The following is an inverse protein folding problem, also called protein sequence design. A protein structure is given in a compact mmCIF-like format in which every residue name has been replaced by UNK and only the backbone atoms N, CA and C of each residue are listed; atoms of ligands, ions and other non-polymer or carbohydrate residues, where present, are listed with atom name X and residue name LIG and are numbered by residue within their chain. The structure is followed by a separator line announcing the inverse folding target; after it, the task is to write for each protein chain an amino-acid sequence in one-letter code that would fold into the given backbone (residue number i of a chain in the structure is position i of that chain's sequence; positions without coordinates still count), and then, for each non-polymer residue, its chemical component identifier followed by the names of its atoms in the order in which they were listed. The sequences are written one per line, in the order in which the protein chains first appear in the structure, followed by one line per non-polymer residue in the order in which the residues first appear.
data_IF_107196875315
#
_entry.id   IF_107196875315
#
_cell.length_a   1.000
_cell.length_b   1.000
_cell.length_c   1.000
_cell.angle_alpha   90.00
_cell.angle_beta   90.00
_cell.angle_gamma   90.00
#
_symmetry.space_group_name_H-M   'P 1'
#
loop_
_entity.id
_entity.type
_entity.pdbx_description
1 polymer ?
#
# COMPACT_ATOMS: atom_id res chain seq x y z
N UNK A 1 7.51 4.58 8.81
CA UNK A 1 7.03 3.44 10.23
C UNK A 1 5.16 3.38 9.73
N UNK A 2 5.00 1.88 9.56
CA UNK A 2 3.53 2.11 9.22
C UNK A 2 2.61 2.71 10.77
N UNK A 3 1.46 3.48 10.19
CA UNK A 3 0.23 4.41 11.44
C UNK A 3 0.26 3.36 12.66
N UNK A 4 0.37 1.80 12.55
CA UNK A 4 0.09 1.03 13.73
C UNK A 4 1.41 1.35 14.12
N UNK A 5 2.35 1.27 13.88
CA UNK A 5 3.47 1.00 14.64
C UNK A 5 4.03 2.50 15.46
N UNK A 6 3.63 3.46 14.73
CA UNK A 6 3.32 5.06 15.32
C UNK A 6 2.70 5.32 16.58
N UNK A 7 1.38 4.34 15.99
CA UNK A 7 0.27 4.30 17.44
C UNK A 7 0.72 3.38 19.00
N UNK A 8 1.24 2.08 18.70
CA UNK A 8 1.69 1.47 18.89
C UNK A 8 2.88 1.84 20.57
N UNK A 9 4.12 2.87 19.31
CA UNK A 9 4.92 3.55 20.20
C UNK A 9 4.87 4.68 21.17
N UNK A 10 3.92 5.70 20.25
CA UNK A 10 3.53 7.02 20.75
C UNK A 10 2.47 6.85 21.84
N UNK A 11 1.53 6.23 22.02
CA UNK A 11 0.21 6.11 22.69
C UNK A 11 1.03 5.71 24.15
N UNK A 12 1.73 4.75 24.47
CA UNK A 12 2.69 4.26 26.18
C UNK A 12 3.31 5.86 26.31
N UNK A 13 4.04 6.27 25.40
CA UNK A 13 4.93 7.12 25.64
C UNK A 13 4.21 8.51 26.25
N UNK A 14 2.97 9.21 25.60
CA UNK A 14 2.13 10.13 25.84
C UNK A 14 1.43 9.60 27.36
N UNK A 15 1.15 8.44 27.24
CA UNK A 15 0.88 7.97 29.06
C UNK A 15 1.73 8.25 30.26
N UNK A 16 2.44 7.56 29.72
CA UNK A 16 3.60 7.74 30.66
C UNK A 16 4.32 9.26 30.90
N UNK A 17 3.93 10.14 29.88
CA UNK A 17 4.49 11.82 30.09
C UNK A 17 3.77 12.20 31.24
N UNK A 18 2.29 12.15 30.54
CA UNK A 18 1.31 12.73 31.54
C UNK A 18 1.16 12.25 32.95
N UNK A 19 1.16 11.10 33.29
CA UNK A 19 1.31 10.66 34.58
C UNK A 19 2.47 11.04 35.01
N UNK A 20 3.63 10.92 34.64
CA UNK A 20 4.65 11.64 35.54
C UNK A 20 4.68 13.08 35.80
N UNK A 21 4.48 14.38 35.03
CA UNK A 21 3.70 15.51 34.93
C UNK A 21 2.34 15.45 36.34
N UNK A 22 1.66 14.39 35.99
CA UNK A 22 0.45 14.69 37.08
C UNK A 22 1.04 13.99 38.62
N UNK A 23 1.93 13.03 39.03
CA UNK A 23 2.89 12.58 39.77
C UNK A 23 3.57 13.83 40.52
N UNK A 24 4.67 14.50 39.71
CA UNK A 24 5.20 15.72 40.22
C UNK A 24 4.29 16.64 41.05
N UNK A 25 3.16 16.68 40.19
CA UNK A 25 2.14 17.92 40.55
C UNK A 25 1.40 17.54 42.02
N UNK A 26 0.98 16.50 41.97
CA UNK A 26 0.13 15.88 43.02
C UNK A 26 1.04 15.84 44.53
N UNK A 27 2.44 14.99 44.13
CA UNK A 27 3.70 15.26 45.42
C UNK A 27 4.01 16.55 45.61
N UNK A 28 4.21 17.37 44.67
CA UNK A 28 4.10 19.06 45.34
C UNK A 28 3.21 19.37 45.97
N UNK A 29 1.64 19.24 45.76
CA UNK A 29 0.76 20.00 46.38
C UNK A 29 0.30 19.10 47.34
N UNK A 30 0.94 18.01 47.69
CA UNK A 30 0.73 17.71 49.26
C UNK A 30 1.66 17.28 49.88
N UNK A 31 3.01 17.99 49.35
CA UNK A 31 4.32 18.33 49.97
C UNK A 31 4.24 19.65 50.65
N UNK A 32 3.34 20.70 49.94
CA UNK A 32 2.67 21.77 50.28
C UNK A 32 1.48 21.92 51.47
N UNK A 33 0.97 21.06 51.19
CA UNK A 33 0.09 21.06 52.28
C UNK A 33 0.52 20.33 53.42
N UNK A 34 1.35 19.12 53.72
CA UNK A 34 2.02 18.88 55.20
C UNK A 34 2.63 19.92 55.20
N UNK A 35 3.59 20.45 54.86
CA UNK A 35 4.55 21.54 55.18
C UNK A 35 3.40 22.95 56.02
N UNK A 36 2.44 22.85 55.33
CA UNK A 36 1.23 24.19 55.98
C UNK A 36 0.82 23.39 57.37
N UNK A 37 0.70 22.62 57.84
CA UNK A 37 0.19 22.04 59.22
C UNK A 37 -0.92 21.97 59.66
N UNK A 38 -2.34 21.97 57.85
CA UNK A 38 -3.49 21.92 58.10
C UNK A 38 -3.60 20.16 57.82
N UNK A 39 -3.46 19.77 58.85
CA UNK A 39 -4.39 18.44 59.40
C UNK A 39 -5.69 18.46 59.35
N UNK A 40 -6.23 19.18 60.55
CA UNK A 40 -7.28 19.17 61.23
C UNK A 40 -8.16 20.76 60.73
N UNK A 41 -7.64 21.68 60.21
CA UNK A 41 -8.28 23.05 59.62
C UNK A 41 -9.24 22.82 58.21
N UNK A 42 -10.23 23.20 58.88
CA UNK A 42 -11.26 23.00 57.45
C UNK A 42 -11.00 23.09 55.82
N UNK A 43 -11.11 21.98 54.81
CA UNK A 43 -10.85 21.98 54.00
C UNK A 43 -11.16 22.71 53.10
N UNK A 44 -10.38 23.48 52.66
CA UNK A 44 -10.39 24.74 51.72
C UNK A 44 -10.03 24.08 50.55
N UNK A 45 -10.94 23.21 49.50
CA UNK A 45 -10.28 22.97 48.06
C UNK A 45 -10.74 21.33 47.65
N UNK A 46 -11.47 21.68 46.54
CA UNK A 46 -12.20 19.94 46.25
C UNK A 46 -10.87 18.58 46.09
N UNK A 47 -11.11 17.87 46.53
CA UNK A 47 -9.99 16.61 47.00
C UNK A 47 -9.93 16.47 45.53
N UNK A 48 -8.16 16.46 45.46
CA UNK A 48 -7.43 15.83 44.07
C UNK A 48 -7.81 14.65 44.08
N UNK A 49 -8.19 14.05 42.64
CA UNK A 49 -8.14 12.65 42.48
C UNK A 49 -6.90 11.65 42.44
N UNK A 50 -7.23 10.69 43.57
CA UNK A 50 -5.87 9.83 43.96
C UNK A 50 -5.08 9.23 42.67
N UNK A 51 -3.90 9.33 42.31
CA UNK A 51 -3.16 9.16 40.90
C UNK A 51 -3.55 7.54 40.72
N UNK A 52 -3.89 6.93 40.83
CA UNK A 52 -4.51 5.05 40.60
C UNK A 52 -5.87 5.53 39.50
N UNK A 53 -6.32 6.50 40.43
CA UNK A 53 -7.61 6.59 39.56
C UNK A 53 -7.86 7.57 38.29
N UNK A 54 -6.91 8.72 38.58
CA UNK A 54 -6.17 9.34 37.56
C UNK A 54 -5.49 8.61 36.77
N UNK A 55 -4.57 7.49 36.51
CA UNK A 55 -4.00 6.74 35.64
C UNK A 55 -4.94 5.98 34.87
N UNK A 56 -6.16 5.23 35.85
CA UNK A 56 -7.33 4.51 35.33
C UNK A 56 -8.05 5.31 34.20
N UNK A 57 -8.46 6.32 34.60
CA UNK A 57 -9.40 7.74 33.87
C UNK A 57 -8.79 8.01 32.48
N UNK A 58 -7.50 8.63 32.72
CA UNK A 58 -6.55 8.42 31.72
C UNK A 58 -6.32 7.71 30.25
N UNK A 59 -6.45 6.03 30.55
CA UNK A 59 -6.15 4.82 30.47
C UNK A 59 -7.35 4.87 29.13
N UNK A 60 -8.52 4.85 29.75
CA UNK A 60 -10.13 4.79 29.25
C UNK A 60 -10.30 5.97 28.34
N UNK A 61 -10.05 7.15 28.71
CA UNK A 61 -9.80 8.22 27.96
C UNK A 61 -9.08 8.20 26.21
N UNK A 62 -7.55 7.79 26.54
CA UNK A 62 -6.99 7.21 25.34
C UNK A 62 -7.57 6.25 24.43
N UNK A 63 -7.80 5.31 25.48
CA UNK A 63 -8.51 4.45 24.63
C UNK A 63 -9.39 4.72 23.76
N UNK A 64 -10.92 5.44 24.54
CA UNK A 64 -11.78 5.60 23.41
C UNK A 64 -11.19 6.51 22.15
N UNK A 65 -10.38 8.00 22.44
CA UNK A 65 -10.34 8.45 21.37
C UNK A 65 -9.14 7.71 20.91
N UNK A 66 -8.63 6.93 20.34
CA UNK A 66 -8.25 6.15 19.73
C UNK A 66 -8.81 5.37 18.94
N UNK A 67 -9.79 4.96 19.45
CA UNK A 67 -10.79 4.31 18.61
C UNK A 67 -11.45 4.85 18.00
N UNK A 68 -12.12 5.64 18.08
CA UNK A 68 -12.65 6.98 17.60
C UNK A 68 -11.75 7.75 16.37
N UNK A 69 -10.76 7.71 16.55
CA UNK A 69 -9.78 8.15 15.41
C UNK A 69 -9.20 7.19 14.53
N UNK A 70 -9.24 5.83 14.87
CA UNK A 70 -8.98 4.41 13.85
C UNK A 70 -10.61 4.58 12.84
N UNK A 71 -11.53 4.68 13.61
CA UNK A 71 -12.75 4.80 12.68
C UNK A 71 -13.20 5.82 12.30
N UNK A 72 -12.94 6.82 12.33
CA UNK A 72 -12.76 8.09 11.69
C UNK A 72 -11.74 7.91 10.40
N UNK A 73 -10.20 7.79 10.50
CA UNK A 73 -9.53 7.02 9.74
C UNK A 73 -10.26 5.97 8.84
N UNK A 74 -10.82 4.57 9.44
CA UNK A 74 -11.35 3.59 8.50
C UNK A 74 -12.41 4.27 7.62
N UNK A 75 -13.41 5.11 7.87
CA UNK A 75 -14.12 5.57 7.18
C UNK A 75 -13.19 6.59 6.14
N UNK A 76 -13.24 7.37 6.58
CA UNK A 76 -11.77 8.32 5.14
C UNK A 76 -11.11 7.85 4.29
N UNK A 77 -10.29 6.88 4.79
CA UNK A 77 -9.94 5.82 4.20
C UNK A 77 -11.03 5.26 2.62
N UNK A 78 -11.69 4.66 3.56
CA UNK A 78 -12.98 3.92 2.94
C UNK A 78 -13.98 4.91 1.97
N UNK A 79 -13.81 5.88 2.07
CA UNK A 79 -14.21 6.88 1.08
C UNK A 79 -13.63 7.72 0.32
N UNK A 80 -11.86 7.47 1.03
CA UNK A 80 -11.26 8.51 -0.42
C UNK A 80 -10.42 6.96 -1.43
N UNK A 81 -10.92 6.09 -0.91
CA UNK A 81 -10.65 5.23 -2.14
C UNK A 81 -11.48 5.20 -2.97
N UNK A 82 -11.38 6.45 -3.83
CA UNK A 82 -11.96 6.33 -5.14
C UNK A 82 -11.46 5.85 -6.57
N UNK A 83 -12.34 4.74 -6.34
CA UNK A 83 -12.55 4.22 -7.57
C UNK A 83 -12.35 4.56 -8.70
N UNK A 84 -10.90 4.56 -9.13
CA UNK A 84 -10.77 4.88 -10.59
C UNK A 84 -10.83 3.34 -11.56
N UNK A 85 -11.86 3.70 -11.73
CA UNK A 85 -12.20 2.25 -12.76
C UNK A 85 -14.11 2.22 -12.91
N UNK A 86 -14.50 3.35 -13.54
CA UNK A 86 -15.50 3.10 -14.73
C UNK A 86 -15.08 2.92 -15.93
N UNK A 87 -14.79 1.50 -15.81
CA UNK A 87 -14.88 0.51 -16.38
C UNK A 87 -16.74 -0.47 -16.47
N UNK A 88 -17.17 -0.42 -17.75
CA UNK A 88 -18.78 -0.45 -18.08
C UNK A 88 -18.50 -2.29 -17.87
N UNK A 89 -18.95 -3.29 -16.81
CA UNK A 89 -18.65 -4.40 -16.42
C UNK A 89 -18.85 -4.74 -15.10
N UNK A 90 -19.71 -4.78 -14.43
CA UNK A 90 -20.33 -5.88 -13.21
C UNK A 90 -18.88 -5.10 -11.85
N UNK A 91 -19.34 -3.94 -11.22
CA UNK A 91 -18.81 -4.18 -10.15
C UNK A 91 -19.78 -4.87 -8.26
N UNK A 92 -19.88 -5.88 -8.18
CA UNK A 92 -20.41 -6.00 -6.54
C UNK A 92 -19.04 -7.51 -6.09
N UNK A 93 -17.76 -7.38 -7.10
CA UNK A 93 -17.20 -8.69 -6.70
C UNK A 93 -16.05 -8.09 -6.25
N UNK A 94 -15.24 -8.87 -5.29
CA UNK A 94 -13.85 -8.98 -5.17
C UNK A 94 -12.70 -8.45 -6.36
N UNK A 95 -12.24 -7.90 -6.18
CA UNK A 95 -11.05 -7.41 -7.40
C UNK A 95 -10.21 -8.33 -7.55
N UNK A 96 -9.77 -9.06 -8.79
CA UNK A 96 -8.83 -10.43 -8.88
C UNK A 96 -7.46 -10.39 -8.72
N UNK A 97 -7.10 -9.48 -8.81
CA UNK A 97 -5.78 -8.60 -8.64
C UNK A 97 -6.30 -6.89 -8.56
N UNK A 98 -4.95 -6.51 -7.50
CA UNK A 98 -5.01 -4.64 -7.46
C UNK A 98 -3.61 -4.59 -8.30
N UNK A 99 -4.12 -3.84 -9.23
CA UNK A 99 -2.37 -3.46 -9.98
C UNK A 99 -2.20 -1.90 -9.78
N UNK A 100 -1.21 -1.52 -9.25
CA UNK A 100 -0.30 -0.08 -9.64
C UNK A 100 0.46 0.04 -10.18
N UNK A 101 0.05 1.71 -11.78
CA UNK A 101 1.12 1.36 -11.93
C UNK A 101 1.93 2.57 -11.65
N UNK A 102 3.25 2.36 -11.76
CA UNK A 102 4.40 3.76 -11.06
C UNK A 102 4.85 3.65 -12.39
N UNK A 103 4.61 5.44 -12.58
CA UNK A 103 5.35 6.31 -13.67
C UNK A 103 6.55 6.84 -13.28
N UNK A 104 7.47 6.90 -14.41
CA UNK A 104 9.33 7.65 -13.66
C UNK A 104 8.86 8.84 -12.60
N UNK A 105 8.03 9.71 -13.14
CA UNK A 105 8.05 10.91 -11.75
C UNK A 105 7.35 10.35 -10.79
N UNK A 106 6.81 9.21 -10.70
CA UNK A 106 5.98 9.24 -9.53
C UNK A 106 7.15 8.28 -8.42
N UNK A 107 8.37 7.91 -9.22
CA UNK A 107 9.15 6.78 -8.44
C UNK A 107 9.97 7.54 -7.40
N UNK A 108 10.26 8.66 -7.51
CA UNK A 108 10.69 9.18 -6.16
C UNK A 108 10.31 9.60 -4.89
N UNK A 109 8.98 9.59 -5.53
CA UNK A 109 8.36 9.24 -3.64
C UNK A 109 7.36 8.02 -3.45
N UNK A 110 8.05 6.97 -3.94
CA UNK A 110 7.66 5.29 -4.02
C UNK A 110 8.34 4.98 -2.86
N UNK A 111 7.68 3.41 -2.46
CA UNK A 111 8.76 2.68 -2.19
C UNK A 111 10.12 2.11 -3.04
N UNK A 112 9.89 2.11 -4.08
CA UNK A 112 10.94 1.83 -5.36
C UNK A 112 11.62 2.94 -5.40
N UNK A 113 11.89 4.16 -4.62
CA UNK A 113 12.92 5.33 -5.27
C UNK A 113 14.05 5.03 -5.38
N UNK A 114 15.04 5.05 -6.50
CA UNK A 114 16.60 4.88 -6.32
C UNK A 114 16.64 3.36 -7.09
N UNK A 115 15.19 2.77 -7.24
CA UNK A 115 15.87 1.03 -7.84
C UNK A 115 15.58 2.17 -9.87
N UNK A 116 16.78 0.71 -10.60
CA UNK A 116 16.74 0.94 -11.82
C UNK A 116 16.18 0.08 -12.36
N UNK A 117 15.82 0.03 -13.37
CA UNK A 117 14.92 -0.96 -13.93
C UNK A 117 16.11 -2.56 -14.16
N UNK A 118 15.76 -3.63 -13.99
CA UNK A 118 16.95 -4.64 -13.88
C UNK A 118 17.78 -4.85 -12.62
N UNK A 119 17.52 -4.23 -11.44
CA UNK A 119 18.06 -3.40 -10.20
C UNK A 119 17.26 -4.91 -8.71
N UNK A 120 18.34 -5.48 -8.44
CA UNK A 120 17.96 -6.46 -7.17
C UNK A 120 16.98 -5.64 -6.03
N UNK A 121 16.02 -5.97 -6.22
CA UNK A 121 15.11 -5.24 -5.09
C UNK A 121 15.03 -5.97 -3.50
N UNK A 122 15.25 -5.44 -2.84
CA UNK A 122 15.32 -6.08 -1.27
C UNK A 122 13.92 -6.43 -0.81
N UNK A 123 13.60 -8.06 -1.13
CA UNK A 123 12.44 -8.64 -0.15
C UNK A 123 11.92 -9.74 -1.87
N UNK A 124 12.55 -9.30 -2.91
CA UNK A 124 12.47 -10.09 -3.91
C UNK A 124 13.35 -11.02 -4.58
N UNK A 125 12.77 -11.96 -5.05
CA UNK A 125 13.78 -12.79 -5.98
C UNK A 125 13.05 -12.07 -7.78
N UNK A 126 14.58 -12.44 -8.25
CA UNK A 126 14.52 -11.46 -9.67
C UNK A 126 14.10 -12.47 -10.50
N UNK A 127 13.60 -12.46 -11.58
CA UNK A 127 13.72 -12.86 -13.17
C UNK A 127 13.63 -12.26 -14.36
N UNK A 128 14.17 -13.00 -15.19
CA UNK A 128 14.28 -11.74 -16.22
C UNK A 128 14.49 -12.92 -17.43
N UNK A 129 13.39 -12.29 -18.59
CA UNK A 129 12.74 -12.83 -19.21
C UNK A 129 12.21 -12.02 -20.64
N UNK A 130 12.81 -12.28 -21.93
CA UNK A 130 12.86 -12.13 -23.50
C UNK A 130 11.81 -12.41 -24.63
N UNK A 131 11.05 -11.85 -24.36
CA UNK A 131 9.99 -11.82 -25.15
C UNK A 131 9.50 -10.72 -26.35
N UNK A 132 9.96 -10.85 -27.53
CA UNK A 132 8.98 -10.14 -28.38
C UNK A 132 10.54 -9.13 -28.46
N UNK A 133 10.11 -7.79 -28.59
CA UNK A 133 11.41 -6.71 -28.39
C UNK A 133 11.38 -6.18 -27.48
N UNK A 134 10.63 -6.54 -26.29
CA UNK A 134 11.23 -6.18 -24.68
C UNK A 134 11.35 -7.16 -23.63
N UNK A 135 12.20 -6.93 -22.65
CA UNK A 135 12.52 -7.34 -21.93
C UNK A 135 12.06 -7.53 -20.57
N UNK A 136 11.52 -8.17 -20.25
CA UNK A 136 10.73 -8.45 -18.74
C UNK A 136 11.44 -8.91 -17.61
N UNK A 137 11.84 -7.81 -16.77
CA UNK A 137 12.34 -8.30 -14.98
C UNK A 137 11.33 -8.09 -14.53
N UNK A 138 10.89 -9.55 -14.11
CA UNK A 138 9.75 -9.31 -13.27
C UNK A 138 10.17 -9.98 -11.62
N UNK A 139 9.73 -9.75 -10.38
CA UNK A 139 10.32 -9.82 -8.96
C UNK A 139 9.37 -10.84 -7.91
N UNK A 140 9.10 -11.48 -7.88
CA UNK A 140 8.08 -12.37 -7.01
C UNK A 140 8.72 -12.14 -5.66
N UNK A 141 7.56 -11.73 -4.60
CA UNK A 141 8.10 -11.47 -3.34
C UNK A 141 8.66 -12.36 -2.84
N UNK A 142 9.52 -12.87 -1.69
CA UNK A 142 9.98 -13.62 -0.94
C UNK A 142 9.02 -14.28 0.34
N UNK A 143 8.85 -15.21 0.72
CA UNK A 143 7.54 -15.68 1.23
C UNK A 143 7.24 -14.87 2.63
N UNK A 144 8.79 -14.69 3.36
CA UNK A 144 8.66 -13.76 4.39
C UNK A 144 8.19 -12.54 5.06
N UNK A 145 7.70 -12.13 2.99
CA UNK A 145 7.66 -10.62 2.72
C UNK A 145 5.77 -10.62 2.48
N UNK A 146 5.48 -11.95 2.07
CA UNK A 146 3.82 -11.84 1.85
C UNK A 146 3.18 -10.56 2.24
N UNK A 147 2.08 -10.44 2.37
CA UNK A 147 1.05 -9.66 2.62
C UNK A 147 1.82 -7.82 3.41
N UNK A 148 3.23 -7.74 2.77
CA UNK A 148 3.57 -6.48 3.29
C UNK A 148 3.93 -6.12 2.16
N UNK A 149 4.19 -6.49 0.87
CA UNK A 149 4.76 -5.60 -0.32
C UNK A 149 3.98 -6.53 -1.43
N UNK A 150 3.93 -6.08 -2.32
CA UNK A 150 3.12 -6.12 -3.45
C UNK A 150 4.08 -7.74 -3.66
N UNK A 151 2.90 -8.55 -4.25
CA UNK A 151 3.43 -9.93 -4.21
C UNK A 151 4.26 -10.28 -5.66
N UNK A 152 3.96 -9.21 -6.70
CA UNK A 152 4.81 -9.56 -8.11
C UNK A 152 5.28 -7.52 -8.39
N UNK A 153 6.15 -7.87 -8.75
CA UNK A 153 6.72 -6.48 -9.79
C UNK A 153 7.23 -6.84 -11.00
N UNK A 154 6.88 -5.99 -11.77
CA UNK A 154 7.03 -5.84 -13.33
C UNK A 154 7.94 -4.69 -13.94
N UNK A 155 8.89 -5.00 -14.53
CA UNK A 155 10.04 -3.66 -15.02
C UNK A 155 10.00 -4.29 -16.41
N UNK A 156 10.25 -3.32 -17.14
CA UNK A 156 10.40 -3.59 -18.78
C UNK A 156 11.34 -2.56 -19.48
N UNK A 157 12.41 -3.57 -20.26
CA UNK A 157 13.19 -2.61 -21.02
C UNK A 157 13.10 -2.72 -22.78
N UNK A 158 13.15 -2.14 -23.61
CA UNK A 158 13.32 -2.36 -24.91
C UNK A 158 14.70 -1.50 -25.66
N UNK A 159 15.46 -2.36 -26.65
CA UNK A 159 16.55 -2.11 -26.84
C UNK A 159 16.35 -1.56 -28.21
N UNK A 160 14.98 -1.06 -28.65
CA UNK A 160 14.31 -0.28 -30.10
C UNK A 160 14.18 1.22 -29.48
N UNK A 161 14.55 1.99 -30.13
CA UNK A 161 13.83 3.27 -30.03
C UNK A 161 12.61 3.25 -30.05
N UNK A 162 12.08 4.28 -29.60
CA UNK A 162 10.61 4.49 -28.53
C UNK A 162 10.23 6.11 -28.93
N UNK A 163 11.33 6.95 -29.27
CA UNK A 163 11.31 8.15 -28.87
C UNK A 163 10.22 8.82 -29.70
N UNK A 164 9.36 8.47 -30.79
CA UNK A 164 8.20 8.55 -31.45
C UNK A 164 7.00 7.86 -31.58
N UNK A 165 7.20 7.04 -30.40
CA UNK A 165 5.92 6.15 -30.76
C UNK A 165 4.99 6.32 -28.54
N UNK A 166 3.48 6.06 -28.71
CA UNK A 166 2.94 5.95 -27.65
C UNK A 166 3.04 4.47 -27.09
N UNK A 167 2.98 4.35 -26.07
CA UNK A 167 2.74 3.02 -25.07
C UNK A 167 1.54 2.82 -24.75
N UNK A 168 1.36 1.18 -24.67
CA UNK A 168 0.12 0.60 -24.39
C UNK A 168 0.42 -0.35 -23.97
N UNK A 169 -0.44 -0.88 -22.52
CA UNK A 169 -0.73 -2.47 -22.02
C UNK A 169 -1.97 -2.59 -21.54
N UNK A 170 -1.63 -4.00 -21.55
CA UNK A 170 -2.78 -4.87 -21.40
C UNK A 170 -2.81 -5.66 -20.24
N UNK A 171 -3.33 -6.25 -19.30
CA UNK A 171 -3.51 -6.79 -18.03
C UNK A 171 -4.66 -7.63 -18.28
N UNK A 172 -4.25 -9.18 -18.50
CA UNK A 172 -5.35 -9.95 -18.41
C UNK A 172 -5.10 -11.04 -17.27
N UNK A 173 -6.03 -11.61 -16.51
CA UNK A 173 -5.41 -12.17 -15.27
C UNK A 173 -6.76 -13.32 -15.29
N UNK A 174 -6.67 -14.47 -15.04
CA UNK A 174 -7.41 -15.74 -15.17
C UNK A 174 -6.99 -16.69 -13.80
N UNK A 175 -8.18 -16.93 -13.04
CA UNK A 175 -8.38 -17.65 -11.47
C UNK A 175 -9.57 -18.92 -11.84
N UNK A 176 -9.72 -20.05 -12.36
CA UNK A 176 -10.67 -20.74 -12.86
C UNK A 176 -11.51 -20.30 -13.95
N UNK A 177 -13.00 -19.96 -12.99
CA UNK A 177 -13.73 -19.01 -14.01
C UNK A 177 -13.57 -17.49 -14.04
N UNK A 178 -12.84 -17.01 -13.11
CA UNK A 178 -12.99 -15.72 -12.89
C UNK A 178 -11.85 -15.10 -13.86
N UNK A 179 -12.37 -14.10 -14.46
CA UNK A 179 -11.33 -13.25 -15.51
C UNK A 179 -11.32 -11.51 -15.18
N UNK A 180 -10.13 -10.77 -15.32
CA UNK A 180 -10.40 -9.48 -15.49
C UNK A 180 -9.35 -9.37 -16.73
N UNK A 181 -9.63 -8.48 -16.84
CA UNK A 181 -8.99 -7.94 -18.30
C UNK A 181 -9.36 -6.15 -18.18
N UNK A 182 -7.55 -5.69 -18.21
CA UNK A 182 -7.30 -4.15 -18.04
C UNK A 182 -6.46 -3.29 -18.79
N UNK A 183 -6.99 -3.10 -20.05
CA UNK A 183 -5.68 -2.38 -20.90
C UNK A 183 -5.99 -0.50 -20.45
N UNK A 184 -4.64 0.21 -20.61
CA UNK A 184 -4.64 0.80 -20.90
C UNK A 184 -3.32 2.11 -21.33
N UNK A 185 -3.13 3.32 -21.70
CA UNK A 185 -1.84 3.77 -22.20
C UNK A 185 -1.01 4.66 -21.19
N UNK A 186 -0.08 4.98 -22.13
CA UNK A 186 1.28 6.01 -21.39
C UNK A 186 2.33 5.04 -20.70
N UNK A 187 3.40 5.50 -20.51
CA UNK A 187 5.12 4.90 -20.19
C UNK A 187 4.91 4.46 -19.10
N UNK A 188 4.89 3.03 -18.75
CA UNK A 188 4.91 3.33 -17.25
C UNK A 188 6.53 2.06 -16.94
N UNK A 189 7.00 2.92 -15.26
CA UNK A 189 8.27 2.26 -15.49
C UNK A 189 8.15 1.29 -14.27
N UNK A 190 7.11 1.14 -13.85
CA UNK A 190 7.07 -0.30 -13.36
C UNK A 190 5.26 -1.00 -12.49
N UNK A 191 5.31 -2.03 -12.87
CA UNK A 191 3.86 -2.29 -12.54
C UNK A 191 4.03 -3.00 -11.17
N UNK A 192 3.14 -2.73 -10.23
CA UNK A 192 2.85 -3.24 -8.83
C UNK A 192 1.72 -3.95 -8.72
N UNK A 193 1.97 -5.26 -8.38
CA UNK A 193 0.83 -6.04 -8.60
C UNK A 193 0.33 -7.04 -6.98
N UNK A 194 -0.68 -6.56 -6.25
CA UNK A 194 -0.94 -6.87 -4.57
C UNK A 194 -2.18 -8.07 -5.63
N UNK A 195 -1.91 -9.26 -5.17
CA UNK A 195 -2.74 -10.46 -5.35
C UNK A 195 -2.34 -11.44 -4.29
N UNK A 196 -1.92 -11.12 -2.84
CA UNK A 196 -1.66 -12.12 -1.89
C UNK A 196 -2.48 -13.76 -2.11
N UNK A 197 -3.66 -14.22 -2.72
CA UNK A 197 -4.79 -14.93 -2.63
C UNK A 197 -4.80 -15.71 -3.99
N UNK A 198 -4.22 -14.78 -4.90
CA UNK A 198 -4.47 -15.22 -6.52
C UNK A 198 -3.88 -16.17 -6.41
N UNK A 199 -4.66 -17.32 -6.69
CA UNK A 199 -3.87 -18.61 -7.66
C UNK A 199 -4.71 -19.05 -9.20
N UNK A 200 -3.41 -18.40 -10.24
CA UNK A 200 -4.11 -18.32 -11.58
C UNK A 200 -3.24 -18.07 -12.15
N UNK A 201 -2.85 -17.49 -13.43
CA UNK A 201 -2.40 -16.78 -14.44
C UNK A 201 -2.61 -15.53 -14.97
N UNK A 202 -1.55 -14.68 -14.74
CA UNK A 202 -1.31 -13.14 -15.29
C UNK A 202 -0.72 -13.51 -16.43
N UNK A 203 -1.25 -12.48 -17.29
CA UNK A 203 -0.85 -12.28 -18.90
C UNK A 203 -0.38 -10.50 -19.00
N UNK A 204 0.34 -10.17 -18.91
CA UNK A 204 1.04 -8.58 -19.13
C UNK A 204 1.07 -8.41 -20.61
N UNK A 205 1.05 -7.88 -21.43
CA UNK A 205 1.22 -7.27 -22.75
C UNK A 205 1.86 -5.84 -22.94
N UNK A 206 2.87 -5.14 -23.20
CA UNK A 206 3.27 -3.93 -23.09
C UNK A 206 3.73 -4.13 -25.16
N UNK A 207 3.43 -2.87 -25.42
CA UNK A 207 3.95 -2.60 -26.53
C UNK A 207 3.69 -1.20 -26.77
N UNK A 208 4.66 -0.92 -27.87
CA UNK A 208 4.74 0.41 -28.13
C UNK A 208 3.84 0.97 -29.64
N UNK A 209 3.37 1.90 -30.28
CA UNK A 209 2.49 2.31 -32.05
C UNK A 209 2.25 3.54 -32.13
N UNK A 210 2.08 3.98 -33.50
CA UNK A 210 2.27 5.06 -33.95
C UNK A 210 0.73 5.91 -33.35
N UNK A 211 1.51 6.95 -32.80
CA UNK A 211 -0.11 7.91 -32.45
C UNK A 211 -0.70 7.75 -33.45
N UNK A 212 -0.88 7.84 -34.46
CA UNK A 212 -1.95 8.03 -35.53
C UNK A 212 -3.12 6.91 -35.76
N UNK A 213 -2.66 5.25 -34.56
CA UNK A 213 -3.43 4.35 -34.33
C UNK A 213 -4.20 5.28 -32.94
N UNK A 214 -4.02 5.95 -32.43
CA UNK A 214 -5.13 6.74 -31.27
C UNK A 214 -6.28 7.24 -31.70
N UNK A 215 -6.37 7.56 -33.01
CA UNK A 215 -7.60 8.01 -33.72
C UNK A 215 -8.44 6.85 -34.51
N UNK A 216 -8.08 5.71 -34.68
CA UNK A 216 -8.85 4.94 -35.24
C UNK A 216 -9.95 4.01 -34.49
N UNK A 217 -9.85 4.77 -33.36
CA UNK A 217 -10.54 3.57 -32.02
C UNK A 217 -10.93 2.37 -32.06
N UNK A 218 -9.52 1.89 -32.59
CA UNK A 218 -8.95 0.35 -32.31
C UNK A 218 -9.37 -0.40 -30.96
N UNK A 219 -9.79 -1.55 -30.94
CA UNK A 219 -9.78 -2.05 -29.53
C UNK A 219 -8.15 -2.07 -29.65
N UNK A 220 -7.85 -2.56 -28.04
CA UNK A 220 -6.57 -2.73 -27.20
C UNK A 220 -5.64 -4.03 -27.71
N UNK A 221 -6.54 -5.31 -28.13
CA UNK A 221 -5.97 -6.30 -28.88
C UNK A 221 -5.65 -6.18 -30.22
N UNK A 222 -6.34 -5.59 -31.33
CA UNK A 222 -6.21 -4.73 -32.50
C UNK A 222 -4.64 -3.60 -32.37
N UNK A 223 -5.03 -2.90 -31.21
CA UNK A 223 -3.51 -1.98 -31.02
C UNK A 223 -2.35 -2.86 -30.89
N UNK A 224 -2.26 -3.83 -29.90
CA UNK A 224 -1.14 -4.60 -29.61
C UNK A 224 -0.68 -5.50 -30.68
N UNK A 225 -1.96 -5.77 -32.10
CA UNK A 225 -1.37 -6.40 -33.22
C UNK A 225 -0.52 -5.74 -34.48
N UNK A 226 -1.34 -4.48 -34.49
CA UNK A 226 -0.33 -3.41 -35.39
C UNK A 226 0.75 -3.07 -34.03
N UNK A 227 1.15 -3.11 -33.51
CA UNK A 227 1.99 -2.05 -33.09
C UNK A 227 3.71 -2.57 -33.37
N UNK A 228 4.42 -1.41 -33.49
CA UNK A 228 5.84 -1.81 -34.02
C UNK A 228 6.72 -2.44 -32.51
N UNK A 229 6.60 -2.19 -31.79
CA UNK A 229 7.43 -3.03 -30.41
C UNK A 229 5.91 -3.89 -29.90
N UNK A 230 6.65 -4.99 -29.44
CA UNK A 230 5.60 -5.83 -28.31
C UNK A 230 6.51 -7.07 -27.74
N UNK A 231 5.22 -7.22 -26.74
CA UNK A 231 6.03 -8.17 -25.73
C UNK A 231 4.77 -9.08 -25.07
N UNK A 232 5.17 -10.52 -24.86
CA UNK A 232 4.38 -10.86 -23.75
C UNK A 232 4.96 -11.68 -22.69
N UNK A 233 4.61 -11.43 -21.41
CA UNK A 233 4.87 -11.90 -20.05
C UNK A 233 3.37 -12.99 -19.52
N UNK A 234 3.64 -14.19 -19.24
CA UNK A 234 2.81 -14.58 -18.73
C UNK A 234 3.30 -15.97 -18.05
N UNK A 235 2.94 -15.40 -16.36
CA UNK A 235 3.28 -16.02 -15.46
C UNK A 235 1.86 -17.08 -14.77
N UNK A 236 2.18 -18.42 -13.87
CA UNK A 236 1.25 -18.80 -13.51
C UNK A 236 1.98 -18.39 -11.60
N UNK A 237 1.15 -17.89 -11.04
CA UNK A 237 0.82 -17.59 -9.86
C UNK A 237 0.16 -18.81 -8.37
N UNK A 238 -0.05 -19.93 -9.31
CA UNK A 238 0.19 -20.90 -7.99
C UNK A 238 0.99 -20.95 -7.29
N UNK A 239 0.77 -21.48 -6.28
CA UNK A 239 1.80 -21.76 -5.27
C UNK A 239 2.27 -22.77 -5.45
N UNK A 240 3.40 -23.55 -5.66
CA UNK A 240 4.09 -24.82 -6.14
C UNK A 240 3.44 -25.76 -4.67
N UNK A 241 3.21 -25.29 -3.48
CA UNK A 241 3.19 -25.95 -2.07
C UNK A 241 1.34 -26.92 -2.26
N UNK A 242 1.07 -26.77 -3.70
CA UNK A 242 -0.70 -27.90 -3.55
C UNK A 242 -0.21 -29.11 -4.12
N UNK A 243 0.99 -29.52 -4.66
CA UNK A 243 0.91 -30.88 -5.19
C UNK A 243 1.09 -31.66 -3.55
N UNK A 244 0.28 -32.19 -3.17
CA UNK A 244 -0.24 -33.68 -2.18
C UNK A 244 0.01 -34.91 -3.72
#
# INVERSE_FOLDING_TARGET
MTPILAVIFVAPLVIGITVLIYMFYYRRKINKRLAKGNISGKREGRPMMPPIVFILVTMICVSIVTTLLVIVFAIFVGKNIVSTGRSHGGFDGESLIHIRTISEDDMDDSFFEGYKTGDDIAGYEKFTETNGDITFYYYKVKDNMLGIMPRLIIATETSKDTADLEYGFHVYAREGKRKLDLGGGGKCYMYAIDCNNFEGTIKLEEFCFDEELLFEHLSWDETYESAQIKGTLELDMSYPEHGY
#
